data_IF_618860206443
#
_entry.id   IF_618860206443
#
_cell.length_a   1.000
_cell.length_b   1.000
_cell.length_c   1.000
_cell.angle_alpha   90.00
_cell.angle_beta   90.00
_cell.angle_gamma   90.00
#
_symmetry.space_group_name_H-M   'P 1'
#
loop_
_entity.id
_entity.type
_entity.pdbx_description
1 polymer ?
#
# COMPACT_ATOMS: atom_id res chain seq x y z
N UNK A 1 3.35 15.75 7.73
CA UNK A 1 2.45 15.36 7.51
C UNK A 1 1.97 13.83 8.22
N UNK A 2 0.83 13.52 8.31
CA UNK A 2 0.44 12.21 9.08
C UNK A 2 -1.09 11.88 8.51
N UNK A 3 -1.50 11.06 8.25
CA UNK A 3 -2.98 9.98 7.70
C UNK A 3 -3.73 9.82 9.21
N UNK A 4 -4.70 9.74 9.52
CA UNK A 4 -5.18 9.77 10.22
C UNK A 4 -6.56 8.87 10.17
N UNK A 5 -7.16 7.14 10.38
CA UNK A 5 -8.30 6.59 9.49
C UNK A 5 -9.09 6.84 10.99
N UNK A 6 -10.08 6.71 10.40
CA UNK A 6 -10.97 6.87 11.79
C UNK A 6 -12.69 5.47 11.03
N UNK A 7 -12.01 4.27 11.30
CA UNK A 7 -13.03 2.91 11.06
C UNK A 7 -13.98 2.71 11.37
N UNK A 8 -14.73 2.35 10.60
CA UNK A 8 -15.86 1.87 11.46
C UNK A 8 -16.02 0.69 12.07
N UNK A 9 -16.76 0.38 13.21
CA UNK A 9 -17.45 -0.73 13.60
C UNK A 9 -16.95 -2.29 13.02
N UNK A 10 -16.05 -2.66 13.94
CA UNK A 10 -15.53 -4.41 13.20
C UNK A 10 -14.53 -4.22 11.95
N UNK A 11 -14.25 -3.21 11.54
CA UNK A 11 -13.15 -2.49 10.43
C UNK A 11 -11.83 -2.46 11.42
N UNK A 12 -11.07 -3.72 10.92
CA UNK A 12 -10.13 -3.65 10.84
C UNK A 12 -8.88 -3.16 10.48
N UNK A 13 -7.51 -2.56 10.21
CA UNK A 13 -6.44 -2.15 9.53
C UNK A 13 -5.12 -3.48 9.52
N UNK A 14 -4.84 -3.78 8.02
CA UNK A 14 -3.83 -5.02 8.21
C UNK A 14 -2.29 -4.74 8.05
N UNK A 15 -3.01 -3.71 6.92
CA UNK A 15 -1.37 -2.51 6.47
C UNK A 15 -1.50 -1.38 5.83
N UNK A 16 -0.70 -0.42 5.89
CA UNK A 16 -0.55 0.48 5.25
C UNK A 16 0.80 0.93 4.34
N UNK A 17 0.46 1.19 3.28
CA UNK A 17 1.79 1.33 2.22
C UNK A 17 1.57 2.66 1.77
N UNK A 18 2.98 3.40 1.41
CA UNK A 18 3.21 4.31 0.10
C UNK A 18 3.54 3.64 -0.56
N UNK A 19 2.96 4.15 -1.96
CA UNK A 19 3.31 3.51 -3.31
C UNK A 19 4.19 4.80 -4.35
N UNK A 20 3.74 5.68 -4.02
CA UNK A 20 4.43 7.18 -4.77
C UNK A 20 4.55 8.21 -3.78
N UNK A 21 5.73 8.43 -3.36
CA UNK A 21 7.00 8.56 -4.96
C UNK A 21 7.21 7.03 -5.08
N UNK A 22 7.80 6.93 -3.82
CA UNK A 22 8.87 5.16 -3.46
C UNK A 22 7.49 4.04 -2.38
N UNK A 23 8.06 2.66 -2.81
CA UNK A 23 6.84 2.39 -2.35
C UNK A 23 7.71 1.78 -1.07
N UNK A 24 6.64 1.65 -0.22
CA UNK A 24 7.23 1.66 1.43
C UNK A 24 6.37 1.38 2.56
N UNK A 25 6.23 0.27 3.21
CA UNK A 25 5.89 -0.22 4.41
C UNK A 25 5.94 1.40 5.14
N UNK A 26 4.57 1.99 5.69
CA UNK A 26 4.22 3.11 6.79
C UNK A 26 4.26 2.31 7.95
N UNK A 27 3.39 1.20 8.11
CA UNK A 27 2.61 1.08 9.26
C UNK A 27 1.64 1.39 10.08
N UNK A 28 0.93 1.26 11.22
CA UNK A 28 0.24 1.99 11.34
C UNK A 28 0.12 2.03 13.01
N UNK A 29 -0.12 2.64 13.68
CA UNK A 29 -0.38 3.22 15.25
C UNK A 29 -1.77 3.33 15.63
N UNK A 30 -2.95 2.31 16.24
CA UNK A 30 -3.78 2.84 17.21
C UNK A 30 -3.69 3.71 17.55
N UNK A 31 -4.43 4.69 18.21
CA UNK A 31 -3.97 5.57 18.84
C UNK A 31 -5.97 5.89 19.47
N UNK A 32 -6.93 4.61 19.62
CA UNK A 32 -8.23 4.87 19.83
C UNK A 32 -8.78 3.32 19.67
N UNK A 33 -10.15 3.57 19.80
CA UNK A 33 -10.57 1.77 19.69
C UNK A 33 -11.01 1.69 18.26
N UNK A 34 -11.41 2.71 17.43
CA UNK A 34 -11.05 2.72 15.99
C UNK A 34 -10.63 3.45 15.20
N UNK A 35 -9.52 4.21 16.25
CA UNK A 35 -8.89 5.25 14.83
C UNK A 35 -7.27 5.03 14.98
N UNK A 36 -6.73 5.00 14.23
CA UNK A 36 -5.34 4.33 13.75
C UNK A 36 -4.49 5.96 13.18
N UNK A 37 -3.28 6.48 13.15
CA UNK A 37 -2.41 7.00 13.00
C UNK A 37 -1.66 6.43 11.97
N UNK A 38 -1.24 7.26 10.62
CA UNK A 38 -0.01 6.82 9.76
C UNK A 38 1.10 7.85 9.94
N UNK A 39 2.35 7.81 9.67
CA UNK A 39 3.35 8.70 9.58
C UNK A 39 3.54 9.23 7.80
N UNK A 40 3.11 10.16 7.41
CA UNK A 40 3.49 10.19 5.92
C UNK A 40 5.05 11.15 5.48
N UNK A 41 5.08 11.41 6.65
CA UNK A 41 6.77 12.55 6.61
C UNK A 41 6.08 13.40 6.11
N UNK A 42 6.83 13.84 4.93
CA UNK A 42 6.96 15.15 4.17
C UNK A 42 6.01 14.93 2.87
N UNK A 43 5.79 15.94 2.70
CA UNK A 43 4.86 15.95 1.39
C UNK A 43 5.19 17.10 0.21
N UNK A 44 5.62 16.35 -0.88
CA UNK A 44 6.28 17.72 -1.61
C UNK A 44 4.94 18.19 -2.61
N UNK A 45 4.63 19.69 -2.54
CA UNK A 45 3.83 20.65 -3.13
C UNK A 45 4.23 20.16 -4.86
N UNK A 46 2.79 20.02 -5.11
CA UNK A 46 2.75 19.58 -6.61
C UNK A 46 3.24 17.91 -7.07
N UNK A 47 3.80 17.68 -6.39
CA UNK A 47 3.71 16.02 -6.27
C UNK A 47 2.88 15.16 -6.10
N UNK A 48 2.78 14.14 -6.66
CA UNK A 48 1.37 13.02 -6.30
C UNK A 48 1.85 12.18 -5.08
N UNK A 49 1.04 12.15 -4.47
CA UNK A 49 1.46 11.03 -3.58
C UNK A 49 0.36 10.11 -3.57
N UNK A 50 0.53 9.07 -2.83
CA UNK A 50 -0.28 7.59 -2.80
C UNK A 50 -0.08 7.13 -1.74
N UNK A 51 -1.23 6.16 -0.92
CA UNK A 51 -1.54 5.46 -0.08
C UNK A 51 -2.30 4.05 -0.29
N UNK A 52 -1.55 3.19 0.01
CA UNK A 52 -2.68 1.90 0.08
C UNK A 52 -2.58 1.21 1.15
N UNK A 53 -4.04 1.11 1.97
CA UNK A 53 -4.42 0.46 2.33
C UNK A 53 -5.23 -1.00 2.85
N UNK A 54 -4.90 -1.89 3.53
CA UNK A 54 -5.14 -2.72 3.82
C UNK A 54 -6.07 -2.96 4.70
N UNK A 55 -7.69 -3.43 4.63
CA UNK A 55 -8.65 -3.10 5.29
C UNK A 55 -9.11 -4.60 5.59
N UNK A 56 -9.47 -5.28 6.76
CA UNK A 56 -9.94 -6.25 6.87
C UNK A 56 -11.72 -5.79 7.12
N UNK A 57 -12.98 -6.24 6.36
CA UNK A 57 -14.00 -5.93 6.15
C UNK A 57 -15.22 -6.90 7.02
N UNK A 58 -15.92 -6.81 7.96
CA UNK A 58 -16.98 -8.17 7.79
C UNK A 58 -17.91 -7.86 7.10
N UNK A 59 -18.22 -9.31 6.31
CA UNK A 59 -19.59 -9.32 5.27
C UNK A 59 -20.92 -8.44 6.12
N UNK A 60 -21.47 -7.71 5.39
CA UNK A 60 -22.42 -6.94 5.03
C UNK A 60 -23.65 -7.25 4.08
N UNK A 61 -25.11 -7.30 4.71
CA UNK A 61 -25.77 -7.32 3.50
C UNK A 61 -25.36 -6.08 2.78
N UNK A 62 -26.62 -6.38 1.23
CA UNK A 62 -26.07 -5.33 0.21
C UNK A 62 -26.11 -3.67 0.51
N UNK A 63 -25.93 -3.09 -0.23
CA UNK A 63 -25.98 -1.88 0.38
C UNK A 63 -24.86 -1.22 0.34
N UNK A 64 -24.57 0.39 0.21
CA UNK A 64 -23.19 0.99 0.24
C UNK A 64 -22.61 1.85 1.60
N UNK A 65 -21.99 1.53 2.34
CA UNK A 65 -21.42 1.40 3.63
C UNK A 65 -20.46 3.02 3.46
N UNK A 66 -20.39 3.44 4.73
CA UNK A 66 -18.52 4.09 4.66
C UNK A 66 -18.08 3.50 5.56
N UNK A 67 -17.06 2.89 5.16
CA UNK A 67 -15.83 1.72 5.74
C UNK A 67 -14.85 2.22 6.75
N UNK A 68 -14.93 3.75 6.56
CA UNK A 68 -13.35 4.79 7.23
C UNK A 68 -13.46 6.28 6.85
N UNK A 69 -13.06 7.10 7.36
CA UNK A 69 -13.08 8.62 6.99
C UNK A 69 -11.31 8.72 6.94
N UNK A 70 -10.79 9.03 6.15
CA UNK A 70 -9.66 9.16 5.80
C UNK A 70 -9.34 10.98 6.40
N UNK A 71 -7.88 11.16 7.44
CA UNK A 71 -8.31 12.70 7.51
C UNK A 71 -6.50 13.08 7.12
N UNK A 72 -6.24 13.65 6.48
CA UNK A 72 -4.73 14.16 5.85
C UNK A 72 -4.83 15.64 6.69
N UNK A 73 -3.69 15.47 7.74
CA UNK A 73 -3.39 16.08 8.80
C UNK A 73 -2.09 16.93 7.96
N UNK A 74 -1.67 17.99 8.02
CA UNK A 74 -0.34 18.74 7.01
C UNK A 74 -0.54 20.01 7.69
N UNK A 75 0.96 20.65 7.73
CA UNK A 75 1.35 21.98 7.88
C UNK A 75 1.83 22.31 6.52
N UNK A 76 1.84 23.50 5.95
CA UNK A 76 2.25 23.72 5.21
C UNK A 76 3.45 24.71 5.61
N UNK A 77 4.18 25.10 4.57
CA UNK A 77 5.71 25.98 4.97
C UNK A 77 5.12 27.11 5.33
N UNK A 78 5.28 28.16 6.22
CA UNK A 78 4.80 29.18 6.82
C UNK A 78 3.37 29.31 7.13
N UNK A 79 2.97 27.81 7.55
CA UNK A 79 1.46 28.45 7.40
C UNK A 79 0.80 27.70 8.97
N UNK A 80 -0.69 27.10 8.90
CA UNK A 80 -1.20 26.35 10.11
C UNK A 80 -1.29 24.96 9.53
N UNK A 81 -1.68 24.27 11.00
CA UNK A 81 -1.95 22.58 10.07
C UNK A 81 -3.45 22.63 9.51
N UNK A 82 -3.96 21.87 8.17
CA UNK A 82 -4.44 21.86 7.67
C UNK A 82 -4.84 20.44 7.65
N UNK A 83 -6.28 20.02 7.95
CA UNK A 83 -7.12 18.91 7.44
C UNK A 83 -8.23 18.80 6.70
N UNK A 84 -7.96 17.19 5.22
CA UNK A 84 -8.49 17.18 4.60
C UNK A 84 -9.21 15.96 4.92
N UNK A 85 -10.52 15.79 5.07
CA UNK A 85 -11.57 14.68 4.67
C UNK A 85 -12.17 14.00 3.96
N UNK A 86 -11.98 12.59 3.82
CA UNK A 86 -12.45 12.05 3.07
C UNK A 86 -13.37 10.55 3.48
N UNK A 87 -14.36 10.74 2.86
CA UNK A 87 -15.39 9.01 3.35
C UNK A 87 -14.77 8.32 2.34
N UNK A 88 -14.68 6.81 3.31
CA UNK A 88 -14.47 5.66 2.28
C UNK A 88 -15.32 4.75 2.15
N UNK A 89 -16.13 4.94 1.26
CA UNK A 89 -17.54 4.05 1.05
C UNK A 89 -16.62 2.97 0.14
N UNK A 90 -17.92 1.46 0.81
CA UNK A 90 -17.80 0.30 0.22
C UNK A 90 -19.09 -0.34 -0.53
N UNK A 91 -19.52 -0.30 -1.57
CA UNK A 91 -20.62 -0.68 -2.04
C UNK A 91 -20.26 -2.52 -1.62
N UNK A 92 -21.46 -3.26 -0.55
CA UNK A 92 -21.39 -4.29 -0.95
C UNK A 92 -22.63 -5.35 -1.82
N UNK A 93 -22.46 -5.92 -2.63
CA UNK A 93 -23.48 -6.19 -3.98
C UNK A 93 -23.65 -8.52 -3.48
N UNK A 94 -24.46 -8.77 -3.99
CA UNK A 94 -24.66 -10.09 -4.30
C UNK A 94 -24.84 -10.41 -5.70
N UNK A 95 -25.13 -9.49 -6.74
CA UNK A 95 -24.53 -9.38 -7.86
C UNK A 95 -23.17 -9.68 -8.16
N UNK A 96 -23.48 -11.29 -8.62
CA UNK A 96 -21.77 -12.19 -9.46
C UNK A 96 -21.40 -11.30 -10.52
N UNK A 97 -21.98 -10.42 -11.18
CA UNK A 97 -21.56 -9.63 -12.00
C UNK A 97 -20.97 -8.10 -12.11
N UNK A 98 -21.26 -7.59 -10.88
CA UNK A 98 -20.62 -6.67 -10.52
C UNK A 98 -19.19 -6.64 -10.65
N UNK A 99 -18.55 -5.40 -10.90
CA UNK A 99 -17.19 -5.24 -10.78
C UNK A 99 -16.41 -5.77 -9.87
N UNK A 100 -15.29 -6.70 -9.57
CA UNK A 100 -14.91 -7.38 -7.97
C UNK A 100 -13.91 -6.58 -7.71
N UNK A 101 -13.29 -5.54 -8.58
CA UNK A 101 -12.19 -4.55 -8.10
C UNK A 101 -12.09 -2.85 -9.13
N UNK A 102 -11.82 -2.33 -8.42
CA UNK A 102 -11.26 -0.79 -9.50
C UNK A 102 -9.69 -1.17 -10.09
N UNK A 103 -9.79 -1.15 -11.54
CA UNK A 103 -8.28 -1.64 -11.93
C UNK A 103 -7.22 -0.75 -11.36
N UNK A 104 -7.57 0.77 -11.36
CA UNK A 104 -6.78 2.06 -10.34
C UNK A 104 -6.60 0.81 -9.52
N UNK A 105 -6.82 1.02 -8.07
CA UNK A 105 -6.83 0.14 -6.99
C UNK A 105 -5.80 -0.77 -7.29
N UNK A 106 -6.20 -1.76 -8.05
CA UNK A 106 -5.76 -2.83 -8.39
C UNK A 106 -4.39 -2.84 -8.53
N UNK A 107 -3.84 -1.73 -9.53
CA UNK A 107 -2.46 -1.84 -10.31
C UNK A 107 -1.62 -1.06 -8.73
N UNK A 108 -2.30 -0.19 -7.84
CA UNK A 108 -1.29 0.00 -7.11
C UNK A 108 -1.27 -1.43 -5.87
N UNK A 109 -2.01 -1.94 -5.77
CA UNK A 109 -2.18 -3.49 -4.98
C UNK A 109 -0.83 -3.94 -5.57
N UNK A 110 -0.69 -4.21 -6.75
CA UNK A 110 0.20 -5.03 -7.39
C UNK A 110 1.70 -4.50 -7.18
N UNK A 111 1.62 -3.41 -7.47
CA UNK A 111 3.41 -2.83 -7.04
C UNK A 111 3.20 -2.96 -5.47
N UNK A 112 2.62 -2.89 -4.46
CA UNK A 112 3.23 -3.32 -3.06
C UNK A 112 3.40 -4.75 -3.22
N UNK A 113 2.48 -5.32 -4.11
CA UNK A 113 2.81 -7.14 -3.78
C UNK A 113 4.35 -7.04 -4.42
N UNK A 114 4.68 -6.78 -5.58
CA UNK A 114 5.62 -6.89 -6.00
C UNK A 114 7.46 -6.41 -5.17
N UNK A 115 7.02 -4.95 -4.36
CA UNK A 115 7.68 -4.68 -3.30
C UNK A 115 7.75 -5.88 -1.90
N UNK A 116 6.54 -6.08 -1.56
CA UNK A 116 6.56 -7.08 -0.89
C UNK A 116 7.44 -8.45 -0.98
N UNK A 117 7.26 -8.94 -2.35
CA UNK A 117 8.10 -10.31 -2.64
C UNK A 117 9.44 -9.68 -2.86
N UNK A 118 9.88 -8.60 -2.63
CA UNK A 118 11.41 -8.19 -3.15
C UNK A 118 12.27 -7.93 -1.38
N UNK A 119 11.21 -7.35 -0.73
CA UNK A 119 11.50 -7.96 0.58
C UNK A 119 11.64 -8.90 1.32
N UNK A 120 10.66 -10.06 0.70
CA UNK A 120 11.20 -11.27 1.30
C UNK A 120 12.06 -11.91 0.57
N UNK A 121 12.63 -11.84 -0.55
CA UNK A 121 13.66 -12.00 -1.14
C UNK A 121 15.07 -11.70 -0.55
N UNK A 122 15.59 -10.41 -0.43
CA UNK A 122 16.29 -9.79 0.70
C UNK A 122 16.45 -10.79 2.18
N UNK A 123 15.57 -10.70 2.63
CA UNK A 123 15.50 -11.19 3.64
C UNK A 123 15.89 -12.55 3.88
N UNK A 124 15.69 -13.40 3.02
CA UNK A 124 16.01 -14.97 3.30
C UNK A 124 17.28 -14.99 2.19
N UNK A 125 17.65 -14.09 1.77
CA UNK A 125 19.20 -13.65 1.27
C UNK A 125 20.09 -13.56 2.06
N UNK A 126 19.69 -12.43 3.05
CA UNK A 126 20.31 -12.35 4.41
C UNK A 126 20.04 -13.69 5.27
N UNK A 127 19.41 -14.60 5.42
CA UNK A 127 19.30 -15.27 6.36
C UNK A 127 19.83 -16.86 5.56
N UNK A 128 20.71 -16.67 4.19
CA UNK A 128 21.91 -17.69 3.96
C UNK A 128 20.94 -18.50 2.60
N UNK A 129 19.27 -18.13 1.98
CA UNK A 129 18.70 -18.84 1.58
C UNK A 129 19.20 -18.11 0.09
N UNK A 130 20.14 -17.82 -1.02
CA UNK A 130 20.64 -17.29 -1.92
C UNK A 130 19.61 -17.40 -3.28
N UNK A 131 19.20 -18.96 -3.36
CA UNK A 131 18.60 -19.94 -4.26
C UNK A 131 17.37 -19.83 -4.03
N UNK A 132 16.23 -19.23 -3.13
CA UNK A 132 15.00 -19.10 -3.07
C UNK A 132 15.08 -17.59 -3.17
N UNK A 133 16.08 -16.46 -2.29
CA UNK A 133 15.92 -14.98 -2.70
C UNK A 133 15.55 -14.53 -4.38
N UNK A 134 16.62 -15.02 -4.80
CA UNK A 134 16.98 -14.92 -6.19
C UNK A 134 16.02 -14.81 -7.54
N UNK A 135 14.86 -16.27 -6.87
CA UNK A 135 13.78 -17.07 -7.58
C UNK A 135 12.60 -15.74 -7.05
N UNK A 136 12.44 -15.02 -5.97
CA UNK A 136 11.62 -14.38 -5.83
C UNK A 136 11.30 -12.68 -6.06
N UNK A 137 12.68 -12.41 -6.54
CA UNK A 137 13.32 -10.98 -6.99
C UNK A 137 12.81 -11.27 -8.19
N UNK A 138 13.02 -12.55 -9.53
CA UNK A 138 13.24 -12.92 -10.62
C UNK A 138 11.11 -12.68 -10.46
N UNK A 139 11.04 -13.31 -9.98
CA UNK A 139 9.00 -13.38 -9.91
C UNK A 139 8.40 -12.11 -9.94
N UNK A 140 9.71 -11.19 -8.91
CA UNK A 140 8.90 -9.80 -8.75
C UNK A 140 9.03 -8.55 -9.75
N UNK A 141 10.24 -9.00 -10.44
CA UNK A 141 10.71 -8.16 -11.80
C UNK A 141 10.18 -8.63 -12.90
N UNK A 142 8.94 -9.66 -13.09
CA UNK A 142 8.46 -10.34 -14.10
C UNK A 142 6.72 -9.77 -14.11
N UNK A 143 6.53 -9.54 -13.03
CA UNK A 143 4.99 -9.25 -12.05
C UNK A 143 5.14 -7.50 -12.41
N UNK A 144 6.00 -6.80 -12.35
CA UNK A 144 6.65 -5.02 -12.26
C UNK A 144 6.08 -5.33 -13.76
N UNK A 145 6.97 -5.83 -14.84
CA UNK A 145 7.38 -5.40 -16.16
C UNK A 145 5.92 -5.59 -16.76
N UNK A 146 4.80 -6.90 -16.22
CA UNK A 146 3.79 -6.98 -16.67
C UNK A 146 2.55 -5.85 -16.85
N UNK A 147 3.07 -4.99 -15.27
CA UNK A 147 2.43 -3.99 -14.79
C UNK A 147 2.70 -2.50 -15.73
N UNK A 148 4.22 -2.61 -16.52
CA UNK A 148 4.71 -1.54 -17.29
C UNK A 148 5.54 -0.61 -16.45
N UNK A 149 5.99 -0.86 -15.55
CA UNK A 149 6.83 -0.78 -14.30
C UNK A 149 7.87 -1.25 -14.25
N UNK A 150 8.81 -0.73 -15.73
CA UNK A 150 9.91 -0.87 -16.35
C UNK A 150 11.16 -0.77 -15.64
N UNK A 151 11.54 0.47 -14.72
CA UNK A 151 12.36 1.24 -13.64
C UNK A 151 12.59 -0.02 -12.37
N UNK A 152 11.38 -0.47 -12.26
CA UNK A 152 10.63 -0.73 -10.97
C UNK A 152 11.25 -2.85 -11.22
N UNK A 153 11.51 -3.36 -12.26
CA UNK A 153 11.33 -4.45 -12.77
C UNK A 153 13.24 -4.45 -12.93
N UNK A 154 13.59 -3.71 -13.54
CA UNK A 154 14.72 -3.61 -13.89
C UNK A 154 15.79 -4.05 -12.46
N UNK A 155 15.52 -2.98 -11.74
CA UNK A 155 16.31 -2.74 -10.43
C UNK A 155 15.99 -4.36 -9.71
N UNK A 156 14.68 -4.65 -9.48
CA UNK A 156 14.39 -6.18 -9.49
C UNK A 156 15.56 -7.04 -9.75
N UNK A 157 15.78 -7.19 -11.04
CA UNK A 157 16.31 -7.95 -12.26
C UNK A 157 18.19 -7.82 -11.31
N UNK A 158 18.99 -6.50 -11.23
CA UNK A 158 19.88 -6.61 -11.26
C UNK A 158 20.30 -6.62 -9.83
N UNK A 159 19.18 -6.72 -8.74
CA UNK A 159 19.59 -7.18 -7.35
C UNK A 159 19.32 -8.58 -7.20
N UNK A 160 18.45 -9.38 -8.14
CA UNK A 160 18.72 -10.99 -8.31
C UNK A 160 20.19 -11.36 -9.23
N UNK A 161 20.40 -10.50 -9.82
CA UNK A 161 21.59 -10.77 -10.40
C UNK A 161 22.82 -10.96 -9.78
N UNK A 162 23.24 -9.99 -9.13
CA UNK A 162 23.96 -9.51 -7.97
C UNK A 162 24.16 -10.20 -6.80
N UNK A 163 23.27 -10.62 -6.48
CA UNK A 163 22.74 -12.26 -5.30
C UNK A 163 23.56 -13.57 -6.00
N UNK A 164 23.52 -13.88 -7.14
CA UNK A 164 24.11 -14.63 -7.52
C UNK A 164 25.29 -15.18 -8.02
N UNK A 165 25.79 -13.47 -7.78
CA UNK A 165 27.54 -13.62 -8.13
C UNK A 165 27.89 -12.95 -6.76
N UNK A 166 27.12 -12.81 -6.28
CA UNK A 166 27.88 -12.70 -4.29
C UNK A 166 28.19 -13.83 -3.87
#
# INVERSE_FOLDING_TARGET
>A
ARLLLRLSRDVTPRAVHRVTPVIANLGYQPIGANEVAVKLGNLEAGAPASVVIDLMVPARAAGSFRIAQAELHYTPLGGSEEIVKQDVLLEFSADASAPQYDPRVMNLVEKVTAFKLQTRALSEAEAGNVAGATQKLRAAATRLLDLGELDLAQKAQEQATQLEQG
#
